data_IF_349238487298
#
_entry.id   IF_349238487298
#
_cell.length_a   1.000
_cell.length_b   1.000
_cell.length_c   1.000
_cell.angle_alpha   90.00
_cell.angle_beta   90.00
_cell.angle_gamma   90.00
#
_symmetry.space_group_name_H-M   'P 1'
#
loop_
_entity.id
_entity.type
_entity.pdbx_description
1 polymer ?
#
# COMPACT_ATOMS: atom_id res chain seq x y z
N UNK A 1 11.55 11.07 -23.09
CA UNK A 1 9.73 10.80 -22.49
C UNK A 1 9.89 11.44 -21.06
N UNK A 2 9.11 12.15 -20.40
CA UNK A 2 8.87 12.72 -19.20
C UNK A 2 9.28 11.51 -18.09
N UNK A 3 9.18 11.87 -16.87
CA UNK A 3 9.65 10.91 -15.78
C UNK A 3 8.27 10.59 -15.40
N UNK A 4 7.34 11.96 -15.02
CA UNK A 4 5.63 11.44 -15.19
C UNK A 4 4.90 10.51 -16.26
N UNK A 5 5.77 10.74 -17.66
CA UNK A 5 4.69 9.78 -18.40
C UNK A 5 5.63 8.62 -18.30
N UNK A 6 6.71 7.94 -17.61
CA UNK A 6 7.17 6.84 -17.33
C UNK A 6 6.78 5.79 -16.40
N UNK A 7 6.29 6.88 -14.90
CA UNK A 7 5.56 6.64 -13.83
C UNK A 7 3.99 5.85 -14.15
N UNK A 8 3.33 6.97 -14.81
CA UNK A 8 2.33 6.54 -15.54
C UNK A 8 1.81 4.84 -16.47
N UNK A 9 3.04 5.07 -17.17
CA UNK A 9 2.98 3.82 -18.62
C UNK A 9 3.09 2.45 -17.38
N UNK A 10 4.20 2.58 -16.01
CA UNK A 10 4.33 1.59 -15.29
C UNK A 10 2.94 0.97 -14.73
N UNK A 11 2.72 2.09 -14.48
CA UNK A 11 1.08 2.05 -13.18
C UNK A 11 0.11 1.50 -14.46
N UNK A 12 -0.08 1.59 -15.28
CA UNK A 12 -1.33 1.37 -16.28
C UNK A 12 -0.59 -0.37 -16.67
N UNK A 13 0.67 -0.38 -17.10
CA UNK A 13 1.02 -2.14 -16.85
C UNK A 13 0.38 -3.05 -15.82
N UNK A 14 1.34 -2.16 -14.53
CA UNK A 14 0.39 -2.92 -13.34
C UNK A 14 -0.88 -3.33 -13.01
N UNK A 15 -1.48 -2.32 -13.12
CA UNK A 15 -3.30 -2.34 -13.19
C UNK A 15 -3.44 -3.51 -14.08
N UNK A 16 -3.49 -3.20 -15.19
CA UNK A 16 -3.69 -4.37 -16.15
C UNK A 16 -3.58 -5.79 -16.01
N UNK A 17 -1.98 -5.88 -15.04
CA UNK A 17 -1.28 -7.21 -14.98
C UNK A 17 -1.74 -7.95 -13.78
N UNK A 18 -2.10 -7.05 -12.71
CA UNK A 18 -2.86 -7.69 -11.46
C UNK A 18 -4.15 -7.63 -11.14
N UNK A 19 -5.16 -6.47 -11.95
CA UNK A 19 -6.27 -6.17 -11.80
C UNK A 19 -7.00 -6.35 -13.17
N UNK A 20 -6.40 -6.67 -14.08
CA UNK A 20 -7.12 -6.73 -15.33
C UNK A 20 -7.78 -5.44 -15.59
N UNK A 21 -7.87 -4.49 -15.43
CA UNK A 21 -8.08 -3.29 -15.60
C UNK A 21 -7.50 -2.39 -16.74
N UNK A 22 -8.42 -2.02 -17.45
CA UNK A 22 -7.72 -1.14 -18.20
C UNK A 22 -8.30 0.22 -18.49
N UNK A 23 -7.69 1.42 -18.62
CA UNK A 23 -8.00 2.39 -19.10
C UNK A 23 -9.49 2.92 -20.12
N UNK A 24 -10.01 3.50 -20.33
CA UNK A 24 -10.26 4.87 -19.76
C UNK A 24 -10.98 4.46 -18.53
N UNK A 25 -11.37 3.81 -17.66
CA UNK A 25 -11.90 3.55 -16.60
C UNK A 25 -11.75 4.74 -15.08
N UNK A 26 -12.62 5.28 -15.34
CA UNK A 26 -12.47 6.10 -14.23
C UNK A 26 -11.93 6.30 -13.08
N UNK A 27 -12.34 4.52 -12.30
CA UNK A 27 -12.17 4.88 -10.78
C UNK A 27 -10.80 4.29 -11.12
N UNK A 28 -10.36 3.76 -11.72
CA UNK A 28 -8.23 3.29 -12.26
C UNK A 28 -7.85 4.84 -12.02
N UNK A 29 -8.26 5.98 -13.09
CA UNK A 29 -7.62 7.06 -13.32
C UNK A 29 -7.67 7.74 -11.54
N UNK A 30 -8.98 7.39 -10.98
CA UNK A 30 -8.95 8.02 -9.13
C UNK A 30 -8.12 7.48 -8.63
N UNK A 31 -8.14 6.10 -8.57
CA UNK A 31 -7.60 5.42 -7.74
C UNK A 31 -5.92 5.91 -7.93
N UNK A 32 -5.33 5.91 -9.22
CA UNK A 32 -4.19 6.43 -9.55
C UNK A 32 -3.73 7.73 -8.93
N UNK A 33 -4.44 8.61 -8.64
CA UNK A 33 -4.44 9.97 -7.89
C UNK A 33 -4.04 9.51 -6.08
N UNK A 34 -4.66 8.52 -5.73
CA UNK A 34 -4.85 8.18 -4.70
C UNK A 34 -3.36 7.91 -4.43
N UNK A 35 -3.21 6.65 -4.92
CA UNK A 35 -1.86 5.75 -4.69
C UNK A 35 -0.60 6.83 -4.67
N UNK A 36 -0.32 7.73 -5.26
CA UNK A 36 0.60 9.21 -5.01
C UNK A 36 0.67 9.69 -4.00
N UNK A 37 -1.07 9.69 -2.73
CA UNK A 37 -0.48 9.94 -1.45
C UNK A 37 -0.31 8.93 -0.47
N UNK A 38 -0.91 7.86 -1.02
CA UNK A 38 -0.73 6.47 -0.39
C UNK A 38 0.99 6.33 -0.40
N UNK A 39 1.87 6.23 -1.64
CA UNK A 39 2.79 5.81 -1.74
C UNK A 39 3.98 7.01 -0.54
N UNK A 40 3.33 8.39 -0.43
CA UNK A 40 4.25 9.59 0.16
C UNK A 40 4.16 9.19 1.88
N UNK A 41 2.51 8.81 2.08
CA UNK A 41 2.73 8.08 3.53
C UNK A 41 3.34 6.88 4.14
N UNK A 42 3.23 6.09 3.28
CA UNK A 42 4.01 5.24 3.70
C UNK A 42 5.79 5.00 3.49
N UNK A 43 6.50 6.29 2.76
CA UNK A 43 7.67 7.38 2.58
C UNK A 43 7.60 8.03 4.02
N UNK A 44 6.83 8.26 4.35
CA UNK A 44 6.81 9.04 5.46
C UNK A 44 6.86 8.46 7.11
N UNK A 45 6.34 7.35 6.74
CA UNK A 45 6.51 6.24 7.89
C UNK A 45 7.82 5.27 7.79
N UNK A 46 8.47 5.62 6.96
CA UNK A 46 10.07 4.49 6.35
C UNK A 46 10.81 5.41 7.82
N UNK A 47 11.14 3.60 8.58
CA UNK A 47 12.28 4.56 9.42
C UNK A 47 11.80 5.14 10.99
N UNK A 48 10.36 4.88 10.85
CA UNK A 48 9.91 5.63 12.31
C UNK A 48 9.28 4.31 12.96
N UNK A 49 9.50 3.52 12.68
CA UNK A 49 8.75 2.07 12.77
C UNK A 49 10.27 1.71 13.57
N UNK A 50 10.33 1.81 14.96
CA UNK A 50 10.83 1.04 15.47
C UNK A 50 10.07 -0.89 15.77
N UNK A 51 11.35 -1.34 15.98
CA UNK A 51 10.77 -2.55 16.39
C UNK A 51 10.86 -2.83 17.96
N UNK A 52 9.95 -3.65 18.69
CA UNK A 52 9.74 -3.82 19.92
C UNK A 52 11.46 -4.29 20.62
N UNK A 53 11.96 -3.69 21.48
CA UNK A 53 13.52 -4.16 21.86
C UNK A 53 13.62 -5.39 22.04
N UNK A 54 12.62 -6.04 22.09
CA UNK A 54 12.06 -7.55 22.31
C UNK A 54 11.02 -8.14 21.60
N UNK A 55 11.73 -8.80 20.46
CA UNK A 55 10.13 -8.92 19.29
C UNK A 55 9.17 -10.03 19.93
N UNK A 56 8.07 -9.42 20.20
CA UNK A 56 6.78 -10.51 20.69
C UNK A 56 6.90 -11.76 20.18
N UNK A 57 6.65 -12.62 20.95
CA UNK A 57 6.60 -14.67 20.17
C UNK A 57 5.76 -14.42 19.53
N UNK A 58 5.64 -15.77 18.81
CA UNK A 58 4.47 -15.78 17.75
C UNK A 58 3.42 -15.82 18.21
N UNK A 59 3.37 -16.27 19.69
CA UNK A 59 2.06 -16.75 20.35
C UNK A 59 1.61 -15.46 21.15
N UNK A 60 2.65 -14.76 21.55
CA UNK A 60 2.13 -12.88 21.82
C UNK A 60 1.31 -12.36 20.69
N UNK A 61 1.99 -12.09 19.49
CA UNK A 61 1.60 -11.90 18.33
C UNK A 61 0.18 -12.20 17.94
N UNK A 62 -0.02 -13.84 18.00
CA UNK A 62 -1.30 -14.30 17.69
C UNK A 62 -2.73 -14.06 18.68
N UNK A 63 -2.38 -13.70 19.86
CA UNK A 63 -2.98 -13.27 21.14
C UNK A 63 -3.45 -11.95 20.88
N UNK A 64 -2.67 -10.97 20.61
CA UNK A 64 -3.03 -9.31 20.13
C UNK A 64 -3.73 -9.60 18.83
N UNK A 65 -3.43 -10.08 18.26
CA UNK A 65 -4.64 -10.33 16.41
C UNK A 65 -5.87 -10.79 16.63
N UNK A 66 -5.54 -11.77 17.83
CA UNK A 66 -7.23 -12.34 17.79
C UNK A 66 -7.59 -11.23 18.54
N UNK A 67 -7.55 -10.64 19.66
CA UNK A 67 -8.00 -9.13 20.49
C UNK A 67 -8.56 -8.30 19.96
N UNK A 68 -7.90 -8.34 18.35
CA UNK A 68 -8.21 -6.65 17.88
C UNK A 68 -9.55 -7.19 16.90
N UNK A 69 -9.88 -8.50 16.96
CA UNK A 69 -11.55 -8.79 16.54
C UNK A 69 -12.71 -8.66 17.27
N UNK A 70 -12.10 -8.81 18.42
CA UNK A 70 -13.07 -8.64 19.83
C UNK A 70 -13.55 -7.27 20.54
N UNK A 71 -12.42 -6.30 20.12
CA UNK A 71 -12.94 -5.16 20.34
C UNK A 71 -13.67 -3.82 19.17
N UNK A 72 -14.14 -4.64 18.49
CA UNK A 72 -15.19 -4.14 17.03
C UNK A 72 -16.48 -4.16 17.07
#
# INVERSE_FOLDING_TARGET
MSEKTKFVNHMVASISTWHGVQPPNEVALRMLGDLEKLIRDFEALRGTMRFEDEPASFEAALVEAASIGVRA
#
